data_IF_620193788989
#
_entry.id   IF_620193788989
#
_cell.length_a   1.000
_cell.length_b   1.000
_cell.length_c   1.000
_cell.angle_alpha   90.00
_cell.angle_beta   90.00
_cell.angle_gamma   90.00
#
_symmetry.space_group_name_H-M   'P 1'
#
loop_
_entity.id
_entity.type
_entity.pdbx_description
1 polymer ?
#
# COMPACT_ATOMS: atom_id res chain seq x y z
N UNK A 1 3.16 17.12 19.60
CA UNK A 1 3.24 17.68 17.89
C UNK A 1 4.27 16.87 17.45
N UNK A 2 5.46 16.45 17.89
CA UNK A 2 6.75 16.11 17.41
C UNK A 2 6.70 14.01 16.81
N UNK A 3 5.25 13.92 17.72
CA UNK A 3 4.82 12.66 16.89
C UNK A 3 3.90 12.59 15.87
N UNK A 4 3.60 13.36 15.43
CA UNK A 4 2.51 13.74 14.29
C UNK A 4 3.58 13.78 12.71
N UNK A 5 5.06 14.41 13.30
CA UNK A 5 5.59 14.96 12.18
C UNK A 5 6.48 13.52 11.70
N UNK A 6 6.37 12.65 12.71
CA UNK A 6 7.07 11.18 12.62
C UNK A 6 6.12 10.86 11.42
N UNK A 7 4.75 10.40 12.11
CA UNK A 7 3.82 9.78 10.98
C UNK A 7 3.71 10.29 9.86
N UNK A 8 3.88 11.24 9.75
CA UNK A 8 3.47 12.13 8.27
C UNK A 8 4.79 11.76 7.53
N UNK A 9 6.47 11.76 7.79
CA UNK A 9 6.93 12.11 7.30
C UNK A 9 7.45 10.04 6.60
N UNK A 10 7.01 9.69 7.52
CA UNK A 10 6.74 7.78 7.37
C UNK A 10 5.63 7.71 6.31
N UNK A 11 4.38 8.34 6.23
CA UNK A 11 2.93 8.57 5.22
C UNK A 11 4.12 8.78 3.47
N UNK A 12 4.70 9.91 3.57
CA UNK A 12 5.51 10.24 1.86
C UNK A 12 6.08 9.34 2.28
N UNK A 13 7.08 8.81 2.60
CA UNK A 13 8.26 7.96 2.16
C UNK A 13 8.00 6.65 1.90
N UNK A 14 6.31 6.18 2.67
CA UNK A 14 5.87 5.19 2.34
C UNK A 14 4.97 5.27 1.00
N UNK A 15 4.61 6.08 0.44
CA UNK A 15 3.90 6.58 -0.52
C UNK A 15 4.77 6.39 -1.68
N UNK A 16 5.73 6.75 -1.82
CA UNK A 16 6.80 6.97 -3.04
C UNK A 16 7.94 5.73 -2.44
N UNK A 17 8.10 4.63 -1.73
CA UNK A 17 8.50 3.66 -1.78
C UNK A 17 7.49 2.81 -2.69
N UNK A 18 6.18 2.69 -2.07
CA UNK A 18 5.12 1.73 -2.44
C UNK A 18 4.87 2.37 -4.14
N UNK A 19 4.91 3.43 -4.71
CA UNK A 19 5.19 3.96 -6.11
C UNK A 19 5.74 3.10 -7.15
N UNK A 20 7.16 2.71 -6.32
CA UNK A 20 8.09 2.30 -7.60
C UNK A 20 8.01 1.01 -6.89
N UNK A 21 7.05 0.18 -6.53
CA UNK A 21 6.95 -1.22 -6.45
C UNK A 21 6.38 -1.51 -7.52
N UNK A 22 5.60 -1.02 -7.78
CA UNK A 22 5.12 -1.29 -9.61
C UNK A 22 6.09 -1.65 -10.77
N UNK A 23 7.27 -0.92 -10.70
CA UNK A 23 8.06 -0.51 -11.37
C UNK A 23 8.95 -1.87 -11.24
N UNK A 24 9.46 -2.51 -9.89
CA UNK A 24 10.23 -3.58 -10.00
C UNK A 24 9.65 -4.67 -9.68
N UNK A 25 8.09 -4.81 -9.69
CA UNK A 25 7.62 -5.87 -10.01
C UNK A 25 7.30 -6.36 -11.59
N UNK A 26 7.41 -5.01 -12.35
CA UNK A 26 7.53 -5.49 -13.88
C UNK A 26 8.76 -5.92 -14.14
N UNK A 27 9.97 -5.39 -13.65
CA UNK A 27 10.92 -5.61 -14.51
C UNK A 27 11.49 -7.12 -13.57
N UNK A 28 10.63 -7.54 -12.39
CA UNK A 28 11.15 -8.74 -11.72
C UNK A 28 10.60 -9.76 -12.94
N UNK A 29 9.29 -9.51 -13.04
CA UNK A 29 8.63 -10.56 -14.27
C UNK A 29 9.32 -10.70 -15.87
N UNK A 30 10.50 -10.00 -15.95
CA UNK A 30 11.12 -10.11 -17.10
C UNK A 30 11.85 -11.88 -16.62
N UNK A 31 12.27 -11.93 -16.19
CA UNK A 31 13.44 -13.43 -15.20
C UNK A 31 12.58 -14.40 -14.16
N UNK A 32 11.34 -13.85 -13.50
CA UNK A 32 10.41 -14.48 -12.61
C UNK A 32 9.08 -14.74 -13.12
N UNK A 33 8.83 -16.08 -12.69
CA UNK A 33 7.29 -16.15 -12.76
C UNK A 33 6.02 -15.31 -11.28
N UNK A 34 5.29 -14.84 -11.64
CA UNK A 34 4.28 -14.44 -10.88
C UNK A 34 4.28 -14.98 -9.00
N UNK A 35 4.58 -16.04 -9.32
CA UNK A 35 4.85 -16.85 -7.83
C UNK A 35 6.11 -16.44 -7.02
N UNK A 36 7.20 -16.76 -8.08
CA UNK A 36 8.55 -15.86 -7.53
C UNK A 36 8.78 -14.98 -7.02
N UNK A 37 8.24 -13.48 -8.14
CA UNK A 37 8.19 -12.74 -7.68
C UNK A 37 7.79 -12.11 -5.93
N UNK A 38 6.38 -12.74 -5.94
CA UNK A 38 6.00 -12.88 -4.79
C UNK A 38 6.31 -13.45 -3.75
N UNK A 39 7.43 -15.04 -3.67
CA UNK A 39 7.86 -15.19 -2.92
C UNK A 39 9.28 -14.30 -2.77
N UNK A 40 10.37 -13.82 -3.97
CA UNK A 40 11.48 -13.27 -3.49
C UNK A 40 11.04 -11.76 -2.92
N UNK A 41 9.89 -11.30 -3.13
CA UNK A 41 9.53 -10.16 -2.56
C UNK A 41 9.37 -10.24 -0.99
N UNK A 42 8.37 -11.33 -0.29
CA UNK A 42 8.46 -11.50 0.12
C UNK A 42 9.37 -11.84 1.69
N UNK A 43 10.07 -13.13 0.37
CA UNK A 43 11.80 -13.37 1.52
C UNK A 43 12.54 -12.21 2.04
N UNK A 44 12.98 -11.26 0.73
CA UNK A 44 13.69 -10.19 0.82
C UNK A 44 12.93 -9.37 1.89
N UNK A 45 11.91 -8.95 1.99
CA UNK A 45 11.29 -8.41 3.19
C UNK A 45 11.53 -8.87 4.58
N UNK A 46 10.77 -10.14 4.31
CA UNK A 46 11.36 -10.70 5.94
C UNK A 46 12.67 -10.74 6.11
N UNK A 47 13.41 -10.99 5.23
CA UNK A 47 14.95 -10.50 6.01
C UNK A 47 15.55 -9.63 6.95
N UNK A 48 14.69 -8.68 5.50
CA UNK A 48 15.24 -7.14 6.13
C UNK A 48 14.52 -6.74 7.08
N UNK A 49 13.32 -7.37 7.48
CA UNK A 49 12.67 -6.92 8.89
C UNK A 49 13.34 -7.62 9.71
N UNK A 50 14.20 -9.05 9.56
CA UNK A 50 14.71 -9.94 10.70
C UNK A 50 15.72 -8.74 11.45
N UNK A 51 16.72 -8.53 10.29
CA UNK A 51 17.82 -8.01 10.30
C UNK A 51 17.63 -6.58 11.18
N UNK A 52 16.40 -5.97 10.89
CA UNK A 52 15.85 -4.97 11.72
C UNK A 52 15.44 -5.45 13.35
N UNK A 53 14.83 -6.94 13.35
CA UNK A 53 14.40 -6.75 14.51
C UNK A 53 15.36 -7.08 15.40
N UNK A 54 16.74 -7.95 15.24
CA UNK A 54 17.95 -8.18 15.58
C UNK A 54 18.36 -7.04 16.20
N UNK A 55 19.02 -6.04 15.33
CA UNK A 55 19.79 -4.94 15.28
C UNK A 55 19.52 -4.01 16.62
N UNK A 56 17.53 -3.50 16.16
CA UNK A 56 17.31 -2.99 17.34
C UNK A 56 16.45 -3.46 18.40
N UNK A 57 16.47 -4.97 18.77
CA UNK A 57 16.60 -5.77 19.84
C UNK A 57 14.98 -5.46 20.32
N UNK A 58 13.99 -5.38 19.29
CA UNK A 58 12.77 -5.78 19.17
C UNK A 58 11.97 -6.95 19.85
N UNK A 59 10.99 -6.88 20.49
CA UNK A 59 10.32 -8.19 20.81
C UNK A 59 9.69 -8.97 20.38
N UNK A 60 9.84 -10.49 20.39
CA UNK A 60 8.83 -10.91 19.60
C UNK A 60 7.24 -11.01 20.40
N UNK A 61 6.13 -11.39 19.89
CA UNK A 61 4.73 -11.25 20.59
C UNK A 61 4.78 -12.91 21.14
N UNK A 62 4.48 -12.31 22.45
CA UNK A 62 4.04 -13.64 23.16
C UNK A 62 2.90 -13.83 23.52
N UNK A 63 1.97 -13.35 22.69
CA UNK A 63 0.64 -13.78 22.33
C UNK A 63 0.34 -14.62 21.22
N UNK A 64 0.10 -15.92 21.72
CA UNK A 64 -0.57 -17.07 20.33
C UNK A 64 -1.51 -16.39 19.56
N UNK A 65 -2.72 -15.91 20.06
CA UNK A 65 -3.42 -15.59 19.13
C UNK A 65 -3.15 -14.26 18.21
N UNK A 66 -2.25 -13.59 18.25
CA UNK A 66 -1.29 -12.45 17.78
C UNK A 66 -1.01 -13.21 16.34
N UNK A 67 -0.27 -14.14 17.09
CA UNK A 67 0.31 -14.93 15.78
C UNK A 67 -0.93 -15.42 14.21
N UNK A 68 -2.08 -15.70 15.46
CA UNK A 68 -3.17 -16.31 13.88
C UNK A 68 -4.13 -14.97 13.64
N UNK A 69 -3.60 -13.95 14.32
CA UNK A 69 -4.26 -12.96 13.37
C UNK A 69 -2.92 -12.16 12.24
N UNK A 70 -1.93 -12.68 12.74
CA UNK A 70 -0.63 -12.05 11.61
C UNK A 70 -0.74 -13.08 10.20
N UNK A 71 -1.43 -14.47 10.73
CA UNK A 71 -1.67 -15.21 9.21
C UNK A 71 -2.70 -15.23 8.08
N UNK A 72 -3.53 -14.14 9.20
CA UNK A 72 -5.08 -13.56 8.35
C UNK A 72 -4.41 -12.64 7.91
N UNK A 73 -3.55 -11.67 8.12
CA UNK A 73 -2.82 -10.07 7.65
C UNK A 73 -2.26 -10.63 6.57
N UNK A 74 -1.17 -11.67 6.81
CA UNK A 74 -0.06 -11.90 5.96
C UNK A 74 -1.09 -12.25 4.30
N UNK A 75 -2.36 -13.62 4.48
CA UNK A 75 -2.79 -13.74 3.21
C UNK A 75 -3.38 -12.28 2.45
N UNK A 76 -4.00 -11.40 3.35
CA UNK A 76 -4.58 -10.23 3.03
C UNK A 76 -3.98 -9.14 2.77
N UNK A 77 -2.56 -8.92 2.97
CA UNK A 77 -1.46 -7.51 2.91
C UNK A 77 -0.36 -8.22 2.15
N UNK A 78 -0.21 -9.52 2.20
CA UNK A 78 0.87 -9.78 1.20
C UNK A 78 0.36 -11.07 0.28
N UNK A 79 0.50 -12.30 0.59
CA UNK A 79 0.03 -13.44 -0.33
C UNK A 79 -0.79 -13.46 -1.76
N UNK A 80 -1.66 -12.71 -0.96
CA UNK A 80 -3.12 -13.06 -2.07
C UNK A 80 -2.57 -11.57 -3.04
N UNK A 81 -2.43 -10.37 -2.11
CA UNK A 81 -2.22 -9.07 -3.62
C UNK A 81 -0.97 -9.26 -4.21
N UNK A 82 0.65 -9.67 -3.59
CA UNK A 82 1.18 -10.21 -4.02
C UNK A 82 1.41 -11.14 -5.71
N UNK A 83 0.65 -12.27 -5.25
CA UNK A 83 0.08 -12.66 -6.27
C UNK A 83 -0.56 -12.32 -7.11
N UNK A 84 -1.35 -11.59 -7.28
CA UNK A 84 -2.91 -10.73 -7.92
C UNK A 84 -2.20 -10.35 -8.66
N UNK A 85 -1.15 -9.27 -8.06
CA UNK A 85 -0.38 -7.57 -8.79
C UNK A 85 0.66 -8.45 -9.75
N UNK A 86 1.22 -9.45 -9.16
CA UNK A 86 2.35 -10.09 -10.08
C UNK A 86 2.20 -10.77 -11.19
N UNK A 87 1.01 -11.50 -11.15
CA UNK A 87 0.39 -12.07 -11.84
C UNK A 87 -0.47 -10.92 -12.99
N UNK A 88 -1.53 -9.88 -12.80
CA UNK A 88 -2.05 -8.94 -13.52
C UNK A 88 -0.97 -8.07 -13.87
N UNK A 89 0.00 -7.61 -13.98
CA UNK A 89 1.40 -6.84 -14.15
C UNK A 89 1.79 -7.78 -15.63
N UNK A 90 1.37 -9.33 -15.71
CA UNK A 90 2.11 -9.74 -17.34
C UNK A 90 1.11 -9.25 -18.42
N UNK A 91 0.01 -8.72 -17.99
CA UNK A 91 -1.22 -7.96 -19.17
C UNK A 91 -1.54 -6.79 -19.28
N UNK A 92 -1.13 -6.43 -18.15
CA UNK A 92 -1.28 -4.82 -17.85
C UNK A 92 0.31 -4.63 -17.58
N UNK A 93 -0.03 -2.53 -17.57
CA UNK A 93 1.34 -2.08 -17.63
C UNK A 93 1.10 -1.69 -15.92
N UNK A 94 2.33 -1.34 -15.77
CA UNK A 94 2.70 -1.09 -14.04
C UNK A 94 1.65 0.45 -13.95
N UNK A 95 1.68 0.94 -14.56
CA UNK A 95 0.94 2.80 -14.64
C UNK A 95 -0.69 1.74 -13.89
N UNK A 96 -1.04 0.96 -14.96
CA UNK A 96 -2.48 0.43 -15.04
C UNK A 96 -2.84 -0.29 -13.72
N UNK A 97 -1.59 -1.28 -13.17
CA UNK A 97 -1.81 -1.84 -12.12
C UNK A 97 -1.70 -0.62 -10.46
N UNK A 98 -0.70 0.49 -10.80
CA UNK A 98 -1.00 1.27 -9.88
C UNK A 98 -2.41 1.90 -9.63
N UNK A 99 -2.96 2.57 -10.37
CA UNK A 99 -4.25 2.96 -10.65
C UNK A 99 -5.22 2.33 -10.33
N UNK A 100 -5.23 1.15 -10.28
CA UNK A 100 -6.13 -0.15 -9.54
C UNK A 100 -5.94 0.08 -7.93
N UNK A 101 -4.69 -0.20 -7.58
CA UNK A 101 -4.06 0.05 -6.44
C UNK A 101 -4.64 1.26 -5.37
N UNK A 102 -4.83 2.50 -6.47
CA UNK A 102 -5.17 3.54 -5.91
C UNK A 102 -6.86 3.38 -5.55
N UNK A 103 -7.37 2.30 -5.94
CA UNK A 103 -8.96 1.92 -5.36
C UNK A 103 -9.25 1.68 -3.71
N UNK A 104 -7.86 1.21 -3.16
CA UNK A 104 -7.52 0.76 -1.62
C UNK A 104 -8.44 1.64 -0.74
N UNK A 105 -8.00 2.65 -0.91
CA UNK A 105 -9.22 3.58 -0.35
C UNK A 105 -10.18 3.58 0.20
N UNK A 106 -10.93 3.40 -0.72
CA UNK A 106 -12.39 3.25 -0.79
C UNK A 106 -13.15 1.54 -0.70
N UNK A 107 -12.20 0.97 -1.01
CA UNK A 107 -12.58 -0.64 -0.53
C UNK A 107 -12.46 -0.43 1.15
N UNK A 108 -11.43 0.17 1.68
CA UNK A 108 -10.76 0.42 3.00
C UNK A 108 -11.59 1.05 3.62
N UNK A 109 -12.47 1.95 3.01
CA UNK A 109 -13.55 3.12 3.20
C UNK A 109 -14.93 2.02 3.65
N UNK A 110 -15.33 1.06 2.77
CA UNK A 110 -16.33 0.28 2.85
C UNK A 110 -16.11 -1.14 4.02
N UNK A 111 -14.87 -1.33 4.04
CA UNK A 111 -14.63 -2.43 5.39
C UNK A 111 -14.89 -1.53 6.18
N UNK A 112 -14.41 0.01 6.96
CA UNK A 112 -14.29 0.27 7.82
C UNK A 112 -16.00 0.34 7.91
N UNK A 113 -17.08 1.11 7.17
CA UNK A 113 -17.97 1.27 7.43
C UNK A 113 -18.93 0.23 8.38
N UNK A 114 -18.66 -0.95 7.67
CA UNK A 114 -19.14 -2.19 7.81
C UNK A 114 -18.91 -3.14 9.45
N UNK A 115 -17.48 -2.76 9.73
CA UNK A 115 -16.95 -3.32 10.85
C UNK A 115 -16.01 -2.31 11.83
N UNK A 116 -15.99 -1.33 11.62
CA UNK A 116 -15.47 -0.36 12.57
C UNK A 116 -16.19 1.28 12.96
N UNK A 117 -17.36 0.85 13.61
CA UNK A 117 -18.38 1.84 13.86
C UNK A 117 -17.66 3.18 14.66
N UNK A 118 -17.12 2.98 15.31
CA UNK A 118 -15.77 4.23 16.03
C UNK A 118 -15.51 4.89 14.76
N UNK A 119 -15.06 4.49 13.63
CA UNK A 119 -14.13 4.64 12.94
C UNK A 119 -15.06 5.21 11.78
N UNK A 120 -16.36 5.35 11.89
CA UNK A 120 -16.90 5.92 10.46
C UNK A 120 -16.59 7.23 10.12
N UNK A 121 -17.02 7.38 8.51
CA UNK A 121 -16.81 7.69 8.36
C UNK A 121 -17.42 9.70 8.35
N UNK A 122 -17.14 10.65 8.28
CA UNK A 122 -17.30 11.65 8.29
C UNK A 122 -17.65 12.43 6.81
N UNK A 123 -18.62 13.26 6.39
CA UNK A 123 -19.53 13.59 5.47
C UNK A 123 -17.78 13.92 4.46
N UNK A 124 -16.95 14.86 5.05
CA UNK A 124 -15.94 15.24 5.05
C UNK A 124 -14.77 14.04 4.21
N UNK A 125 -14.87 13.16 5.21
CA UNK A 125 -13.80 12.02 4.90
C UNK A 125 -14.09 11.80 3.28
N UNK A 126 -15.15 11.45 3.27
CA UNK A 126 -16.08 10.59 2.37
C UNK A 126 -15.49 11.79 0.72
N UNK A 127 -15.98 12.89 1.35
CA UNK A 127 -15.90 13.67 0.06
C UNK A 127 -14.44 13.70 -0.20
N UNK A 128 -13.45 13.84 0.69
CA UNK A 128 -11.92 13.83 0.39
C UNK A 128 -11.33 12.68 -0.38
N UNK A 129 -11.77 11.44 0.26
CA UNK A 129 -11.49 10.57 -0.25
C UNK A 129 -11.88 10.09 -1.71
N UNK A 130 -13.10 10.63 -2.34
CA UNK A 130 -13.62 10.35 -3.68
C UNK A 130 -12.85 11.67 -4.51
N UNK A 131 -13.23 12.35 -3.83
CA UNK A 131 -12.20 13.85 -4.74
C UNK A 131 -10.74 13.38 -5.14
N UNK A 132 -9.66 12.98 -3.77
CA UNK A 132 -8.87 11.93 -3.96
C UNK A 132 -8.57 10.67 -5.44
N UNK A 133 -9.67 9.96 -5.44
CA UNK A 133 -10.25 9.07 -6.34
C UNK A 133 -10.18 9.80 -7.85
N UNK A 134 -10.79 10.86 -8.03
CA UNK A 134 -11.09 11.22 -9.35
C UNK A 134 -9.65 11.98 -9.46
N UNK A 135 -9.11 12.53 -8.73
CA UNK A 135 -7.52 13.17 -8.77
C UNK A 135 -6.94 11.81 -9.57
N UNK A 136 -7.00 10.69 -9.33
CA UNK A 136 -6.07 9.32 -9.97
C UNK A 136 -6.88 9.81 -11.14
N UNK A 137 -7.81 9.38 -11.46
CA UNK A 137 -8.81 9.12 -12.78
C UNK A 137 -8.24 10.76 -13.52
N UNK A 138 -7.86 11.55 -13.26
CA UNK A 138 -7.67 12.63 -13.68
C UNK A 138 -6.24 12.80 -14.22
N UNK A 139 -5.46 12.14 -13.33
CA UNK A 139 -3.88 12.12 -13.40
C UNK A 139 -3.65 11.29 -14.13
N UNK A 140 -4.25 10.11 -14.69
CA UNK A 140 -3.65 9.08 -15.87
C UNK A 140 -4.69 9.98 -16.93
N UNK A 141 -5.85 9.98 -16.78
CA UNK A 141 -6.22 10.62 -18.17
C UNK A 141 -7.40 9.34 -18.62
N UNK A 142 -7.83 8.67 -17.75
CA UNK A 142 -8.66 7.54 -18.19
C UNK A 142 -9.84 7.66 -19.21
N UNK A 143 -9.90 9.20 -19.35
CA UNK A 143 -10.77 9.27 -20.99
C UNK A 143 -10.06 9.37 -22.36
N UNK A 144 -8.82 9.02 -21.56
CA UNK A 144 -7.92 8.77 -23.44
C UNK A 144 -8.09 7.46 -24.33
N UNK A 145 -9.24 6.48 -22.94
CA UNK A 145 -9.35 4.88 -23.83
C UNK A 145 -8.53 4.68 -22.80
N UNK A 146 -9.05 3.29 -22.15
CA UNK A 146 -8.18 1.87 -21.13
C UNK A 146 -8.58 1.28 -21.90
N UNK A 147 -7.46 0.25 -23.04
CA UNK A 147 -7.76 -0.77 -24.16
C UNK A 147 -7.95 -2.27 -23.35
N UNK A 148 -9.64 -2.42 -23.49
CA UNK A 148 -10.22 -3.59 -22.76
C UNK A 148 -10.19 -4.59 -23.18
N UNK A 149 -9.14 -4.99 -24.41
CA UNK A 149 -8.92 -6.38 -24.63
C UNK A 149 -7.73 -7.27 -23.92
N UNK A 150 -8.28 -7.83 -23.34
CA UNK A 150 -7.19 -9.20 -22.67
C UNK A 150 -6.96 -8.81 -21.06
N UNK A 151 -7.57 -7.10 -21.34
CA UNK A 151 -7.23 -6.64 -19.67
C UNK A 151 -8.05 -7.24 -18.18
N UNK A 152 -9.52 -7.94 -19.23
CA UNK A 152 -10.63 -7.43 -17.73
C UNK A 152 -10.18 -8.76 -16.82
N UNK A 153 -9.52 -9.86 -16.79
CA UNK A 153 -8.86 -10.93 -15.60
C UNK A 153 -8.22 -10.08 -14.73
N UNK A 154 -7.11 -8.67 -15.66
CA UNK A 154 -6.10 -8.63 -14.97
C UNK A 154 -6.50 -7.50 -14.04
N UNK A 155 -7.30 -6.52 -14.64
CA UNK A 155 -8.51 -5.40 -13.95
C UNK A 155 -8.84 -6.03 -12.48
N UNK A 156 -9.87 -7.18 -12.71
CA UNK A 156 -10.21 -8.16 -11.95
C UNK A 156 -9.38 -8.81 -10.74
N UNK A 157 -8.47 -8.96 -11.34
CA UNK A 157 -7.05 -9.48 -10.41
C UNK A 157 -6.24 -8.37 -8.93
N UNK A 158 -6.54 -7.09 -9.73
CA UNK A 158 -5.94 -5.82 -9.25
C UNK A 158 -7.39 -5.75 -8.29
N UNK A 159 -8.32 -5.32 -8.80
CA UNK A 159 -9.72 -5.27 -7.96
C UNK A 159 -9.50 -5.84 -6.65
N UNK A 160 -9.43 -7.61 -6.83
CA UNK A 160 -9.39 -8.18 -5.95
C UNK A 160 -8.61 -8.08 -4.93
N UNK A 161 -7.05 -7.57 -5.40
CA UNK A 161 -5.86 -7.66 -4.39
C UNK A 161 -6.26 -6.38 -3.59
N UNK A 162 -6.72 -5.26 -3.98
CA UNK A 162 -6.94 -3.79 -3.35
C UNK A 162 -8.01 -4.19 -2.41
N UNK A 163 -8.99 -4.89 -2.73
CA UNK A 163 -10.49 -5.66 -1.84
C UNK A 163 -9.70 -6.25 -0.50
N UNK A 164 -8.47 -7.22 -1.02
CA UNK A 164 -7.64 -7.98 -0.14
C UNK A 164 -7.00 -6.97 1.20
N UNK A 165 -5.86 -5.46 0.49
CA UNK A 165 -5.91 -4.87 0.97
C UNK A 165 -6.57 -3.84 1.99
N UNK A 166 -7.88 -3.53 1.65
CA UNK A 166 -8.53 -2.48 1.64
C UNK A 166 -9.37 -3.42 3.41
N UNK A 167 -9.65 -4.67 3.27
CA UNK A 167 -9.90 -5.88 4.18
C UNK A 167 -8.65 -5.64 5.41
N UNK A 168 -7.64 -5.99 4.67
CA UNK A 168 -6.03 -6.28 5.85
C UNK A 168 -6.15 -4.99 6.60
N UNK A 169 -6.04 -3.75 6.17
CA UNK A 169 -5.69 -2.44 6.82
C UNK A 169 -7.13 -2.18 8.11
N UNK A 170 -8.60 -2.61 7.66
CA UNK A 170 -9.28 -2.69 8.52
C UNK A 170 -9.16 -4.06 9.51
N UNK A 171 -8.67 -4.97 9.06
CA UNK A 171 -8.42 -6.44 10.07
C UNK A 171 -7.32 -6.07 11.16
N UNK A 172 -6.18 -5.63 10.45
CA UNK A 172 -4.81 -4.83 11.05
C UNK A 172 -5.48 -3.86 12.00
N UNK A 173 -5.93 -2.55 12.10
CA UNK A 173 -6.30 -1.85 13.07
C UNK A 173 -7.41 -2.71 14.16
N UNK A 174 -8.32 -3.62 13.65
CA UNK A 174 -9.57 -3.93 14.27
C UNK A 174 -8.76 -5.19 15.33
N UNK A 175 -8.04 -6.09 14.82
CA UNK A 175 -7.49 -7.29 15.96
C UNK A 175 -5.89 -7.17 16.31
N UNK A 176 -5.35 -6.86 15.61
CA UNK A 176 -3.49 -6.38 15.82
C UNK A 176 -3.40 -5.06 16.19
N UNK A 177 -3.53 -3.69 16.14
CA UNK A 177 -3.34 -2.82 16.88
C UNK A 177 -3.55 -2.66 18.38
N UNK A 178 -4.90 -3.51 18.66
CA UNK A 178 -5.46 -3.16 20.37
C UNK A 178 -4.26 -3.84 20.91
N UNK A 179 -3.54 -4.91 20.75
CA UNK A 179 -2.57 -5.57 21.29
C UNK A 179 -1.18 -5.02 21.75
N UNK A 180 -1.00 -4.11 21.20
CA UNK A 180 0.44 -2.78 21.38
C UNK A 180 1.33 -3.43 20.91
N UNK A 181 1.54 -4.47 19.95
CA UNK A 181 3.19 -5.47 19.23
C UNK A 181 3.57 -4.22 18.86
N UNK A 182 5.11 -4.20 18.68
CA UNK A 182 5.90 -3.11 18.06
C UNK A 182 5.36 -3.19 16.93
N UNK A 183 5.54 -2.41 15.86
CA UNK A 183 4.77 -2.49 14.37
C UNK A 183 5.96 -3.07 13.49
N UNK A 184 7.54 -3.34 13.80
CA UNK A 184 7.96 -3.51 12.94
C UNK A 184 8.15 -5.73 13.47
N UNK A 185 7.82 -6.05 14.50
CA UNK A 185 7.71 -7.28 15.05
C UNK A 185 6.43 -7.83 14.76
N UNK A 186 5.22 -7.06 14.07
CA UNK A 186 3.67 -7.22 13.64
C UNK A 186 4.51 -7.09 11.85
N UNK A 187 5.06 -6.34 11.49
CA UNK A 187 5.74 -6.27 10.09
C UNK A 187 6.23 -7.39 9.83
N UNK A 188 7.47 -8.10 10.79
CA UNK A 188 8.15 -9.02 10.52
C UNK A 188 7.22 -10.54 10.66
N UNK A 189 6.15 -10.84 11.44
CA UNK A 189 5.36 -11.92 11.93
C UNK A 189 4.14 -12.19 10.10
N UNK A 190 3.56 -10.98 10.03
CA UNK A 190 2.55 -10.96 8.47
C UNK A 190 4.28 -11.58 7.39
N UNK A 191 4.98 -10.78 7.47
CA UNK A 191 5.69 -10.87 5.93
C UNK A 191 6.60 -12.28 6.14
N UNK A 192 6.72 -12.73 7.73
CA UNK A 192 7.20 -13.98 7.78
C UNK A 192 6.36 -15.16 6.98
N UNK A 193 5.19 -15.00 7.65
CA UNK A 193 3.89 -16.06 7.38
C UNK A 193 3.93 -16.08 6.17
N UNK A 194 3.76 -14.78 5.31
CA UNK A 194 3.71 -14.81 4.19
C UNK A 194 4.74 -15.64 2.82
N UNK A 195 6.00 -15.44 3.28
CA UNK A 195 7.23 -15.94 3.20
C UNK A 195 6.97 -18.00 2.88
N UNK A 196 6.48 -18.06 4.38
CA UNK A 196 6.35 -19.36 4.16
C UNK A 196 5.30 -19.92 3.44
N UNK A 197 4.13 -19.11 3.40
CA UNK A 197 2.84 -19.69 2.78
C UNK A 197 3.85 -20.05 0.89
N UNK A 198 3.95 -18.31 0.32
CA UNK A 198 4.55 -18.77 -0.52
C UNK A 198 5.89 -19.53 -0.94
N UNK A 199 6.78 -19.53 0.05
CA UNK A 199 7.62 -20.78 -0.07
C UNK A 199 7.00 -22.30 -0.48
N UNK A 200 5.78 -22.67 0.11
CA UNK A 200 4.66 -23.80 -0.03
C UNK A 200 4.45 -23.59 -1.85
N UNK A 201 3.65 -22.67 -1.76
CA UNK A 201 3.03 -22.83 -2.93
C UNK A 201 3.49 -22.62 -4.57
N UNK A 202 4.97 -21.89 -3.94
CA UNK A 202 5.74 -21.21 -5.53
C UNK A 202 6.29 -22.59 -6.20
N UNK A 203 6.96 -23.59 -5.35
CA UNK A 203 6.96 -24.44 -6.77
C UNK A 203 5.97 -25.53 -7.43
N UNK A 204 4.88 -25.37 -6.83
CA UNK A 204 4.08 -25.64 -7.73
C UNK A 204 3.04 -24.49 -8.28
N UNK A 205 3.38 -23.43 -8.50
CA UNK A 205 2.68 -22.73 -8.89
C UNK A 205 4.00 -21.72 -9.70
N UNK A 206 5.42 -22.69 -10.31
CA UNK A 206 6.17 -21.88 -10.99
C UNK A 206 6.13 -21.93 -12.45
N UNK A 207 5.62 -21.14 -13.31
CA UNK A 207 5.16 -21.53 -15.10
C UNK A 207 6.16 -21.12 -15.25
N UNK A 208 7.56 -20.81 -15.47
CA UNK A 208 8.76 -20.70 -16.01
C UNK A 208 10.54 -21.03 -15.21
N UNK A 209 11.01 -21.26 -15.54
CA UNK A 209 12.43 -21.39 -15.43
C UNK A 209 12.90 -19.56 -14.83
N UNK A 210 13.80 -19.84 -14.15
CA UNK A 210 14.96 -18.93 -13.29
C UNK A 210 15.42 -18.03 -14.20
N UNK A 211 15.76 -16.62 -14.39
CA UNK A 211 16.36 -15.88 -15.12
C UNK A 211 16.73 -14.94 -14.24
N UNK A 212 17.94 -15.16 -14.23
CA UNK A 212 18.54 -13.60 -12.59
C UNK A 212 19.60 -12.38 -13.63
N UNK A 213 19.44 -11.95 -14.22
CA UNK A 213 20.12 -10.60 -14.80
C UNK A 213 20.00 -9.72 -13.63
N UNK A 214 21.06 -9.11 -13.67
CA UNK A 214 21.50 -7.98 -12.36
C UNK A 214 20.61 -7.46 -12.09
N UNK A 215 19.40 -6.68 -13.06
CA UNK A 215 18.18 -5.93 -13.38
C UNK A 215 16.83 -6.29 -12.17
N UNK A 216 16.84 -7.67 -12.39
CA UNK A 216 15.54 -8.82 -12.00
C UNK A 216 15.93 -8.84 -10.20
N UNK A 217 17.69 -8.99 -9.89
CA UNK A 217 17.96 -9.28 -8.48
C UNK A 217 18.11 -8.18 -8.22
N UNK A 218 18.40 -6.83 -8.20
CA UNK A 218 18.23 -5.47 -7.65
C UNK A 218 17.11 -5.22 -7.47
N UNK A 219 15.90 -5.33 -8.39
CA UNK A 219 15.07 -4.90 -8.38
C UNK A 219 13.99 -5.77 -7.21
N UNK A 220 14.24 -7.42 -7.14
CA UNK A 220 13.80 -8.03 -6.16
C UNK A 220 14.27 -7.53 -4.96
N UNK A 221 15.55 -7.05 -4.49
CA UNK A 221 16.04 -7.02 -3.17
C UNK A 221 15.53 -5.30 -3.17
N UNK A 222 15.52 -4.50 -3.92
CA UNK A 222 14.37 -3.05 -3.65
C UNK A 222 13.56 -3.44 -2.93
N UNK A 223 12.22 -4.34 -4.19
CA UNK A 223 10.95 -4.60 -4.05
C UNK A 223 10.44 -5.13 -2.34
N UNK A 224 11.46 -6.19 -2.25
CA UNK A 224 11.73 -6.82 -0.77
C UNK A 224 11.78 -6.21 0.41
N UNK A 225 13.34 -5.49 0.67
CA UNK A 225 13.84 -5.14 1.70
C UNK A 225 13.01 -3.51 2.01
N UNK A 226 13.27 -2.72 1.05
CA UNK A 226 12.84 -1.59 0.90
C UNK A 226 10.91 -1.41 1.04
N UNK A 227 10.39 -2.20 -0.37
CA UNK A 227 9.22 -2.10 -0.85
C UNK A 227 8.35 -2.56 0.17
N UNK A 228 8.71 -3.54 0.64
CA UNK A 228 7.90 -4.63 1.61
C UNK A 228 8.46 -4.66 3.42
N UNK A 229 9.56 -4.63 3.30
CA UNK A 229 10.41 -4.96 4.78
C UNK A 229 10.33 -3.43 5.53
N UNK A 230 10.79 -2.50 5.40
CA UNK A 230 10.95 -1.00 6.02
C UNK A 230 9.51 -0.54 5.28
N UNK A 231 8.86 -0.83 3.97
CA UNK A 231 7.39 0.02 4.22
C UNK A 231 6.75 -0.32 4.99
N UNK A 232 6.38 -2.13 5.14
CA UNK A 232 5.47 -2.34 6.28
C UNK A 232 4.94 -1.74 7.59
N UNK A 233 6.85 -1.82 8.40
CA UNK A 233 6.99 -1.55 9.32
C UNK A 233 6.16 0.12 9.75
N UNK A 234 6.93 0.73 8.59
CA UNK A 234 6.15 2.20 8.84
C UNK A 234 4.18 2.44 8.20
N UNK A 235 3.84 1.26 7.45
CA UNK A 235 2.46 1.19 7.38
C UNK A 235 1.88 0.55 8.29
N UNK A 236 2.41 -0.42 9.28
CA UNK A 236 1.79 -0.95 10.85
C UNK A 236 1.83 0.44 11.50
N UNK A 237 2.71 0.82 11.80
CA UNK A 237 2.73 2.47 12.52
C UNK A 237 1.99 3.03 12.15
N UNK A 238 1.54 3.57 10.73
CA UNK A 238 0.27 4.65 10.57
C UNK A 238 -1.04 3.71 10.50
N UNK A 239 -1.03 2.77 10.40
CA UNK A 239 -2.49 2.14 10.69
C UNK A 239 -2.87 2.58 12.56
N UNK A 240 -2.07 1.61 12.80
CA UNK A 240 -2.14 2.24 14.72
C UNK A 240 -2.36 3.68 14.96
N UNK A 241 -1.68 4.52 13.95
CA UNK A 241 -1.52 5.96 14.85
C UNK A 241 -2.79 6.65 14.30
N UNK A 242 -3.31 6.48 12.85
CA UNK A 242 -4.38 7.23 12.04
C UNK A 242 -5.42 6.49 11.65
N UNK A 243 -5.85 4.95 12.06
CA UNK A 243 -7.28 4.07 11.53
C UNK A 243 -6.67 3.85 10.31
N UNK A 244 -7.25 2.80 9.93
CA UNK A 244 -6.86 2.07 8.58
C UNK A 244 -7.74 2.81 7.25
N UNK A 245 -8.72 3.85 7.60
CA UNK A 245 -9.30 4.46 6.00
C UNK A 245 -7.84 5.70 6.11
N UNK A 246 -7.61 6.00 6.57
CA UNK A 246 -6.61 7.47 6.61
C UNK A 246 -4.99 6.76 6.66
N UNK A 247 -4.64 5.50 6.64
CA UNK A 247 -3.61 4.69 6.29
C UNK A 247 -3.26 4.02 4.67
N UNK A 248 -4.92 3.59 4.29
CA UNK A 248 -4.91 3.32 3.28
C UNK A 248 -5.00 4.46 2.30
N UNK A 249 -5.26 5.69 2.51
CA UNK A 249 -4.65 6.74 1.41
C UNK A 249 -3.08 7.33 0.91
N UNK A 250 -2.18 6.57 1.50
CA UNK A 250 -1.13 6.43 1.12
C UNK A 250 -1.04 5.82 -0.33
N UNK A 251 -2.33 5.28 -0.44
CA UNK A 251 -1.85 4.31 -2.15
C UNK A 251 -2.79 5.54 -3.22
N UNK A 252 -3.09 6.62 -2.74
CA UNK A 252 -3.19 7.60 -3.56
C UNK A 252 -2.12 8.37 -4.14
N UNK A 253 -0.96 8.67 -3.51
CA UNK A 253 0.27 8.99 -3.91
C UNK A 253 0.98 8.27 -4.55
N UNK A 254 0.70 6.84 -4.89
CA UNK A 254 1.22 6.00 -5.48
C UNK A 254 1.24 6.25 -6.96
N UNK A 255 0.03 6.23 -7.55
CA UNK A 255 0.31 7.10 -9.31
C UNK A 255 1.10 8.03 -9.36
N UNK A 256 0.73 9.41 -8.50
CA UNK A 256 1.95 10.91 -8.46
C UNK A 256 3.58 10.54 -8.54
N UNK A 257 3.84 9.37 -7.86
CA UNK A 257 5.20 9.08 -7.87
C UNK A 257 5.36 8.34 -9.17
N UNK A 258 4.96 7.62 -9.39
CA UNK A 258 5.37 6.90 -10.80
C UNK A 258 4.97 8.08 -11.94
N UNK A 259 4.34 8.86 -12.23
CA UNK A 259 4.12 9.97 -13.00
C UNK A 259 5.66 10.87 -12.75
N UNK A 260 6.18 11.07 -11.75
CA UNK A 260 7.32 11.92 -11.49
C UNK A 260 8.17 11.08 -12.09
N UNK A 261 8.18 10.13 -11.57
CA UNK A 261 9.32 9.59 -11.87
C UNK A 261 9.55 9.18 -13.41
N UNK A 262 8.61 9.27 -14.28
CA UNK A 262 8.39 8.80 -15.79
C UNK A 262 9.03 10.06 -16.41
N UNK A 263 8.30 11.42 -15.74
CA UNK A 263 8.98 12.61 -16.19
C UNK A 263 10.22 13.01 -16.15
N UNK A 264 10.56 12.72 -14.61
CA UNK A 264 12.00 13.12 -14.14
C UNK A 264 12.80 12.35 -14.71
N UNK A 265 13.23 10.56 -14.77
CA UNK A 265 14.13 9.59 -15.07
C UNK A 265 13.67 9.57 -16.48
N UNK A 266 13.01 9.11 -17.27
CA UNK A 266 12.65 8.90 -18.36
C UNK A 266 11.99 9.93 -19.62
N UNK A 267 12.74 10.83 -19.09
CA UNK A 267 12.12 12.89 -19.47
C UNK A 267 11.01 12.89 -20.90
N UNK A 268 9.67 11.87 -20.11
CA UNK A 268 8.50 11.82 -20.66
C UNK A 268 7.75 13.10 -21.00
N UNK A 269 6.85 13.43 -21.93
CA UNK A 269 6.31 14.66 -21.71
C UNK A 269 5.01 14.59 -20.64
N UNK A 270 4.85 16.21 -20.09
CA UNK A 270 4.00 16.53 -19.50
C UNK A 270 2.52 16.54 -20.11
N UNK A 271 1.68 15.79 -19.64
CA UNK A 271 0.17 15.82 -19.90
C UNK A 271 -0.63 16.91 -19.05
N UNK A 272 -1.35 17.94 -19.78
CA UNK A 272 -1.73 18.62 -18.69
C UNK A 272 -2.80 18.11 -17.58
N UNK A 273 -2.84 16.66 -17.48
CA UNK A 273 -3.95 16.14 -16.74
C UNK A 273 -3.19 15.14 -15.41
N UNK A 274 -1.83 14.94 -15.78
CA UNK A 274 -1.04 14.76 -14.56
C UNK A 274 -0.86 15.70 -13.73
N UNK A 275 -0.60 17.06 -13.75
CA UNK A 275 -0.24 18.13 -13.02
C UNK A 275 -1.62 18.34 -12.16
N UNK A 276 -2.65 18.54 -12.76
CA UNK A 276 -3.87 19.05 -12.07
C UNK A 276 -4.62 17.68 -11.22
N UNK A 277 -4.48 16.37 -11.94
CA UNK A 277 -4.39 14.93 -11.23
C UNK A 277 -3.45 14.59 -9.77
N UNK A 278 -2.55 15.38 -9.82
CA UNK A 278 -1.95 15.33 -8.47
C UNK A 278 -2.22 16.24 -8.00
N UNK A 279 -2.51 17.29 -8.14
CA UNK A 279 -3.15 18.46 -7.06
C UNK A 279 -4.31 18.21 -6.65
N UNK A 280 -5.57 17.42 -7.27
CA UNK A 280 -6.50 17.12 -6.55
C UNK A 280 -6.32 15.66 -5.76
N UNK A 281 -5.41 14.91 -5.87
CA UNK A 281 -4.93 13.53 -4.94
C UNK A 281 -4.76 14.32 -3.90
N UNK A 282 -3.44 15.31 -3.87
CA UNK A 282 -3.43 15.98 -2.05
C UNK A 282 -4.82 16.43 -1.71
N UNK A 283 -5.20 17.31 -2.22
CA UNK A 283 -6.37 17.85 -2.26
C UNK A 283 -7.46 17.10 -1.78
N UNK A 284 -7.34 15.80 -2.06
CA UNK A 284 -8.86 15.30 -1.38
C UNK A 284 -8.19 13.94 -0.44
N UNK A 285 -6.71 13.63 -0.15
CA UNK A 285 -6.16 13.53 1.03
C UNK A 285 -5.73 14.66 2.56
N UNK A 286 -5.85 16.33 1.99
CA UNK A 286 -6.10 16.96 2.68
C UNK A 286 -7.48 17.36 3.38
N UNK A 287 -8.25 16.91 2.47
CA UNK A 287 -9.84 16.93 2.87
C UNK A 287 -10.15 15.80 3.97
N UNK A 288 -9.96 14.66 3.49
CA UNK A 288 -10.44 13.72 4.26
C UNK A 288 -9.69 13.71 5.90
N UNK A 289 -8.50 14.16 5.72
CA UNK A 289 -7.77 14.07 7.01
C UNK A 289 -8.37 15.44 7.69
N UNK A 290 -9.25 16.19 7.47
CA UNK A 290 -9.82 17.26 7.74
C UNK A 290 -8.72 18.53 7.96
N UNK A 291 -8.37 18.78 7.25
CA UNK A 291 -7.15 19.96 7.14
C UNK A 291 -7.32 21.25 6.91
N UNK A 292 -8.49 20.93 5.66
CA UNK A 292 -8.86 22.14 4.74
C UNK A 292 -9.77 22.54 5.75
N UNK A 293 -10.32 22.27 7.26
CA UNK A 293 -11.05 23.04 7.61
C UNK A 293 -10.28 24.14 8.63
N UNK A 294 -10.95 25.57 8.01
CA UNK A 294 -10.36 26.62 9.03
C UNK A 294 -10.32 26.81 10.28
N UNK A 295 -9.39 26.27 11.26
CA UNK A 295 -9.41 26.38 12.75
C UNK A 295 -10.24 27.29 13.39
N UNK A 296 -11.77 27.06 13.01
CA UNK A 296 -12.79 28.13 13.59
C UNK A 296 -12.14 28.59 15.26
N UNK A 297 -11.59 29.40 15.43
CA UNK A 297 -10.93 30.00 16.21
C UNK A 297 -11.99 29.58 17.42
N UNK A 298 -11.11 28.80 18.76
CA UNK A 298 -11.88 28.22 19.77
C UNK A 298 -11.69 30.10 20.60
N UNK A 299 -12.48 31.14 20.15
CA UNK A 299 -12.14 32.62 20.65
C UNK A 299 -13.60 33.24 20.81
N UNK A 300 -14.27 32.64 21.52
CA UNK A 300 -15.99 32.81 21.86
C UNK A 300 -16.34 32.21 23.30
N UNK A 301 -15.42 31.41 23.91
CA UNK A 301 -15.71 31.15 25.33
C UNK A 301 -14.47 31.86 26.46
N UNK A 302 -14.38 32.90 26.48
CA UNK A 302 -13.47 33.38 27.76
C UNK A 302 -13.96 34.96 27.65
N UNK A 303 -14.69 35.33 27.93
CA UNK A 303 -15.37 34.52 29.78
C UNK A 303 -17.02 35.28 30.50
N UNK A 304 -17.62 35.18 31.18
CA UNK A 304 -18.88 35.59 31.66
C UNK A 304 -18.07 37.52 32.57
N UNK A 305 -18.42 38.22 32.75
CA UNK A 305 -18.68 39.57 33.59
C UNK A 305 -20.06 40.49 33.10
#
# INVERSE_FOLDING_TARGET
MFGQFGVTARFVALATVWGASFLFIKVGLEGLSPAQVALARAGFGALGLAVILVVRRRPLPRDPALWGHLAVVSVLLCVGPFLLFSWAEQYISSGLASIFNATTPLLTMLFTAATLPAERLTRPRSVGLLLGFAGVLTLVGVWQGIDLTHELTAQLACLGATTCYGAAFVYLRRFVSPRGADPVTVAFGQVGFATVILGLLAPAAATAPVHLSPAVVFSMLALGVFGTGVAYAWNTAIVAAWGAANASAVTYLTPVVGVVLGVVVLHEPVHWNEPVGAVLVVLGILASHGRLRPRRKAALAAEPA
#
